data_IF_688175551878
#
_entry.id   IF_688175551878
#
_cell.length_a   1.000
_cell.length_b   1.000
_cell.length_c   1.000
_cell.angle_alpha   90.00
_cell.angle_beta   90.00
_cell.angle_gamma   90.00
#
_symmetry.space_group_name_H-M   'P 1'
#
loop_
_entity.id
_entity.type
_entity.pdbx_description
1 polymer ?
#
# COMPACT_ATOMS: atom_id res chain seq x y z
N UNK A 1 27.92 -3.22 0.52
CA UNK A 1 26.49 -3.09 1.89
C UNK A 1 26.61 -4.21 1.68
N UNK A 2 26.22 -5.58 2.74
CA UNK A 2 25.74 -6.30 2.62
C UNK A 2 23.98 -6.28 2.86
N UNK A 3 23.27 -6.76 1.60
CA UNK A 3 22.46 -6.78 1.37
C UNK A 3 21.92 -8.43 1.79
N UNK A 4 20.66 -8.18 2.63
CA UNK A 4 20.13 -9.82 2.87
C UNK A 4 19.54 -10.14 2.14
N UNK A 5 19.12 -11.58 2.19
CA UNK A 5 17.99 -12.28 1.06
C UNK A 5 16.97 -11.89 1.11
N UNK A 6 16.69 -10.54 1.35
CA UNK A 6 15.50 -9.53 1.36
C UNK A 6 15.73 -8.12 0.66
N UNK A 7 16.76 -8.20 0.17
CA UNK A 7 17.25 -7.22 -0.73
C UNK A 7 17.28 -5.43 0.28
N UNK A 8 16.89 -5.76 2.29
CA UNK A 8 17.59 -4.67 2.72
C UNK A 8 18.63 -4.85 3.56
N UNK A 9 19.12 -3.67 3.80
CA UNK A 9 20.52 -3.21 4.44
C UNK A 9 20.57 -3.71 5.61
N UNK A 10 21.36 -4.71 6.59
CA UNK A 10 21.78 -5.08 7.73
C UNK A 10 22.22 -4.34 8.94
N UNK A 11 22.32 -2.76 8.39
CA UNK A 11 22.56 -1.69 9.14
C UNK A 11 21.30 -1.11 9.48
N UNK A 12 20.17 -1.90 8.71
CA UNK A 12 19.43 -1.16 9.24
C UNK A 12 18.55 -1.72 10.31
N UNK A 13 18.37 -1.72 11.98
CA UNK A 13 17.86 -2.31 12.79
C UNK A 13 16.60 -2.12 13.62
N UNK A 14 16.14 -1.20 13.05
CA UNK A 14 15.07 -0.61 13.65
C UNK A 14 14.06 -1.78 12.76
N UNK A 15 13.14 -2.80 13.37
CA UNK A 15 11.79 -3.02 12.52
C UNK A 15 10.75 -2.83 11.47
N UNK A 16 10.19 -1.55 11.78
CA UNK A 16 9.75 -0.74 10.90
C UNK A 16 10.23 0.00 10.25
N UNK A 17 11.74 0.16 9.99
CA UNK A 17 12.40 0.95 8.99
C UNK A 17 13.19 0.21 8.21
N UNK A 18 13.06 -1.24 8.67
CA UNK A 18 13.53 -2.34 7.90
C UNK A 18 12.26 -2.73 7.26
N UNK A 19 10.91 -2.90 7.43
CA UNK A 19 9.79 -3.29 6.64
C UNK A 19 9.36 -2.20 5.86
N UNK A 20 9.90 -0.85 6.12
CA UNK A 20 9.47 0.26 4.72
C UNK A 20 10.82 0.31 3.71
N UNK A 21 11.81 -0.23 4.32
CA UNK A 21 12.92 -0.56 2.73
C UNK A 21 12.55 -1.84 2.45
N UNK A 22 11.83 -2.85 2.87
CA UNK A 22 11.67 -3.96 2.34
C UNK A 22 10.59 -3.73 1.22
N UNK A 23 9.53 -2.83 2.17
CA UNK A 23 8.62 -2.51 0.87
C UNK A 23 8.55 -1.24 -0.55
N UNK A 24 9.65 -0.58 0.10
CA UNK A 24 10.74 -0.04 -1.66
C UNK A 24 10.78 -0.98 -2.29
N UNK A 25 11.46 -2.16 -1.56
CA UNK A 25 12.74 -3.14 -2.89
C UNK A 25 11.96 -4.07 -3.17
N UNK A 26 10.46 -4.36 -3.02
CA UNK A 26 9.68 -5.32 -3.33
C UNK A 26 9.18 -5.19 -4.44
N UNK A 27 9.51 -6.15 -5.33
CA UNK A 27 8.71 -5.79 -6.69
C UNK A 27 6.87 -6.45 -6.87
N UNK A 28 6.24 -5.74 -7.21
CA UNK A 28 4.56 -6.11 -7.64
C UNK A 28 4.23 -7.80 -8.08
N UNK A 29 3.75 -8.11 -6.82
CA UNK A 29 3.44 -9.49 -7.02
C UNK A 29 2.73 -9.97 -8.26
N UNK A 30 2.35 -9.13 -8.74
CA UNK A 30 1.28 -9.25 -10.05
C UNK A 30 1.12 -7.97 -10.34
N UNK A 31 1.20 -7.85 -11.94
CA UNK A 31 0.68 -6.82 -12.95
C UNK A 31 -0.45 -7.52 -13.62
N UNK A 32 -1.47 -6.15 -13.78
CA UNK A 32 -2.90 -5.82 -13.87
C UNK A 32 -3.08 -5.19 -15.25
N UNK A 33 -2.63 -5.48 -16.31
CA UNK A 33 -3.02 -4.50 -17.72
C UNK A 33 -2.40 -2.96 -17.50
N UNK A 34 -3.74 -2.18 -17.23
CA UNK A 34 -4.06 -1.17 -17.11
C UNK A 34 -3.54 -0.35 -16.29
N UNK A 35 -3.31 -1.34 -15.28
CA UNK A 35 -2.73 -0.42 -13.75
C UNK A 35 -1.80 -0.72 -13.18
N UNK A 36 -1.43 0.30 -13.01
CA UNK A 36 0.46 0.64 -12.64
C UNK A 36 1.05 -0.13 -12.21
N UNK A 37 0.30 -0.36 -11.00
CA UNK A 37 0.62 -1.21 -9.61
C UNK A 37 1.25 -0.32 -8.23
N UNK A 38 1.70 -0.32 -7.89
CA UNK A 38 2.90 0.27 -6.88
C UNK A 38 3.20 1.71 -7.17
N UNK A 39 3.32 2.67 -6.75
CA UNK A 39 4.18 3.94 -6.63
C UNK A 39 5.41 3.23 -6.70
N UNK A 40 6.15 3.93 -7.92
CA UNK A 40 8.06 4.06 -7.87
C UNK A 40 8.41 5.04 -7.13
N UNK A 41 9.77 4.21 -6.96
CA UNK A 41 10.83 5.38 -6.55
C UNK A 41 11.17 6.78 -6.57
N UNK A 42 10.36 7.03 -8.04
CA UNK A 42 10.53 8.10 -8.95
C UNK A 42 9.20 9.24 -8.29
N UNK A 43 7.85 8.33 -8.45
CA UNK A 43 6.88 8.85 -7.86
C UNK A 43 6.53 8.96 -6.04
N UNK A 44 7.51 8.43 -5.10
CA UNK A 44 8.09 8.60 -4.00
C UNK A 44 8.94 10.02 -3.59
N UNK A 45 9.57 10.32 -4.88
CA UNK A 45 10.46 10.34 -4.54
C UNK A 45 12.17 10.44 -4.01
N UNK A 46 12.30 9.26 -3.96
CA UNK A 46 13.32 8.37 -3.33
C UNK A 46 14.49 7.27 -4.16
N UNK A 47 14.23 8.19 -5.32
CA UNK A 47 14.84 7.00 -6.06
C UNK A 47 16.64 7.16 -5.65
N UNK A 48 17.08 7.63 -5.20
CA UNK A 48 18.49 7.68 -4.86
C UNK A 48 18.80 8.25 -2.94
N UNK A 49 17.88 8.34 -2.51
CA UNK A 49 17.80 8.81 -1.40
C UNK A 49 17.00 8.52 0.30
N UNK A 50 16.57 6.92 -0.05
CA UNK A 50 15.52 6.09 0.67
C UNK A 50 16.61 5.73 2.01
N UNK A 51 17.90 5.44 1.97
CA UNK A 51 18.25 5.49 3.18
C UNK A 51 18.51 6.48 3.90
N UNK A 52 18.77 7.75 3.40
CA UNK A 52 18.60 9.31 4.56
C UNK A 52 17.37 9.57 4.51
N UNK A 53 16.07 9.18 4.12
CA UNK A 53 14.62 9.23 4.65
C UNK A 53 14.42 8.53 5.28
N UNK A 54 14.67 7.20 5.41
CA UNK A 54 14.95 6.18 6.62
C UNK A 54 14.80 6.46 7.55
N UNK A 55 16.43 7.00 7.47
CA UNK A 55 17.29 7.61 8.58
C UNK A 55 16.55 8.57 9.42
N UNK A 56 15.98 9.79 9.03
CA UNK A 56 14.81 10.95 9.09
C UNK A 56 13.64 10.67 9.52
N UNK A 57 13.62 9.14 9.53
CA UNK A 57 12.27 8.56 10.16
C UNK A 57 11.84 8.69 11.52
N UNK A 58 13.19 7.96 11.73
CA UNK A 58 13.47 7.04 12.85
C UNK A 58 12.79 7.84 13.93
N UNK A 59 13.03 9.07 14.57
CA UNK A 59 12.36 9.29 15.86
C UNK A 59 10.64 9.47 15.90
N UNK A 60 10.39 9.45 14.62
CA UNK A 60 8.98 9.29 14.78
C UNK A 60 8.45 8.24 14.66
N UNK A 61 9.09 7.57 13.78
CA UNK A 61 8.63 5.73 13.98
C UNK A 61 8.67 5.75 15.77
N UNK A 62 9.95 5.80 16.21
CA UNK A 62 9.77 5.53 17.81
C UNK A 62 9.00 5.94 18.71
N UNK A 63 8.48 7.78 18.29
CA UNK A 63 7.27 7.89 19.00
C UNK A 63 5.93 7.27 18.67
N UNK A 64 6.08 6.27 18.11
CA UNK A 64 5.09 5.00 18.05
C UNK A 64 4.93 4.28 18.53
N UNK A 65 5.87 3.98 19.69
CA UNK A 65 5.90 3.44 21.27
C UNK A 65 5.31 1.83 20.97
N UNK A 66 5.51 1.23 19.51
CA UNK A 66 5.24 0.00 19.54
C UNK A 66 3.64 -0.12 19.06
N UNK A 67 2.77 0.82 18.97
CA UNK A 67 1.74 0.54 19.00
C UNK A 67 1.36 -0.01 17.42
N UNK A 68 2.23 -0.50 16.20
CA UNK A 68 1.48 -0.44 15.07
C UNK A 68 0.61 -1.86 15.36
N UNK A 69 0.13 -2.11 14.35
CA UNK A 69 -0.87 -3.14 14.15
C UNK A 69 -0.67 -4.97 14.49
N UNK A 70 -0.83 -5.37 15.11
CA UNK A 70 -0.54 -6.94 15.62
C UNK A 70 -1.08 -7.52 14.18
N UNK A 71 -1.77 -7.20 13.56
CA UNK A 71 -2.76 -8.60 12.34
C UNK A 71 -1.60 -7.78 11.25
N UNK A 72 -0.91 -8.80 10.54
CA UNK A 72 -0.11 -8.45 9.09
C UNK A 72 -0.45 -7.65 8.24
N UNK A 73 -1.83 -7.90 8.21
CA UNK A 73 -2.81 -7.33 6.88
C UNK A 73 -2.86 -5.66 7.31
N UNK A 74 -2.97 -5.50 8.62
CA UNK A 74 -3.62 -3.80 9.16
C UNK A 74 -2.08 -3.37 9.27
N UNK A 75 -0.91 -4.06 9.80
CA UNK A 75 0.38 -3.68 9.77
C UNK A 75 0.93 -3.62 8.17
N UNK A 76 1.03 -3.58 7.21
CA UNK A 76 1.07 -3.69 5.80
C UNK A 76 0.49 -2.62 5.42
N UNK A 77 -1.01 -2.40 5.77
CA UNK A 77 -1.50 -1.16 5.49
C UNK A 77 -0.77 -0.03 5.46
N UNK A 78 -0.64 0.13 7.67
CA UNK A 78 -0.10 0.91 7.92
C UNK A 78 1.11 1.91 7.84
N UNK A 79 2.47 0.40 7.44
CA UNK A 79 3.55 1.17 6.94
C UNK A 79 3.12 1.69 5.42
N UNK A 80 1.90 1.60 4.43
CA UNK A 80 1.92 2.10 3.16
C UNK A 80 1.25 3.41 3.46
N UNK A 81 0.59 3.68 4.39
CA UNK A 81 0.12 5.19 4.64
C UNK A 81 1.08 5.55 5.62
N UNK A 82 2.11 4.85 6.37
CA UNK A 82 3.10 5.73 6.56
C UNK A 82 4.36 6.10 5.37
N UNK A 83 4.60 5.24 4.72
CA UNK A 83 5.18 5.78 3.38
C UNK A 83 4.52 7.02 2.20
N UNK A 84 3.63 6.68 2.40
CA UNK A 84 2.44 7.54 1.27
C UNK A 84 2.03 8.82 2.00
N UNK A 85 2.85 8.89 3.20
CA UNK A 85 2.39 10.17 3.64
C UNK A 85 3.53 11.37 4.24
N UNK A 86 4.76 10.46 4.43
CA UNK A 86 6.12 10.89 4.60
C UNK A 86 7.06 10.79 3.56
N UNK A 87 6.44 9.99 1.83
CA UNK A 87 7.73 10.33 1.38
C UNK A 87 7.85 11.77 0.31
N UNK A 88 8.90 12.23 0.04
CA UNK A 88 8.88 13.81 -0.22
C UNK A 88 8.06 13.90 -1.34
N UNK A 89 7.73 13.20 -2.82
CA UNK A 89 6.86 13.38 -3.56
C UNK A 89 5.46 13.11 -3.69
N UNK A 90 5.02 12.85 -2.10
CA UNK A 90 3.66 12.00 -2.08
C UNK A 90 2.56 12.46 -0.86
N UNK A 91 1.61 13.15 -0.57
CA UNK A 91 0.59 12.71 0.28
C UNK A 91 -0.92 11.95 0.46
N UNK A 92 -0.65 11.58 1.64
CA UNK A 92 -2.03 10.57 2.14
C UNK A 92 -2.90 11.62 1.76
N UNK A 93 -4.40 11.33 1.02
CA UNK A 93 -5.35 12.13 1.14
C UNK A 93 -6.57 10.79 2.53
N UNK A 94 -6.62 10.16 1.92
CA UNK A 94 -7.33 9.31 2.72
C UNK A 94 -6.91 7.92 2.70
N UNK A 95 -7.18 6.80 4.32
CA UNK A 95 -7.37 5.68 4.36
C UNK A 95 -8.29 4.92 4.46
N UNK A 96 -8.30 3.57 4.27
CA UNK A 96 -9.76 3.13 5.24
C UNK A 96 -11.12 3.72 4.29
N UNK A 97 -11.16 4.38 3.48
CA UNK A 97 -12.13 5.44 2.71
C UNK A 97 -13.73 4.21 2.65
N UNK A 98 -14.26 4.24 3.57
CA UNK A 98 -15.79 3.07 3.48
C UNK A 98 -16.74 4.04 2.26
N UNK A 99 -17.08 3.45 1.04
CA UNK A 99 -18.08 3.84 0.26
C UNK A 99 -19.35 3.40 0.52
N UNK A 100 -19.96 4.30 0.97
CA UNK A 100 -21.36 3.54 1.16
C UNK A 100 -22.71 4.77 0.41
N UNK A 101 -23.51 3.70 -0.14
CA UNK A 101 -24.63 4.24 -0.80
C UNK A 101 -25.98 3.45 -0.24
N UNK A 102 -26.49 5.03 0.49
CA UNK A 102 -27.88 4.61 1.52
C UNK A 102 -27.51 4.26 2.78
N UNK A 103 -27.70 2.56 3.08
CA UNK A 103 -27.18 1.65 3.94
C UNK A 103 -26.88 0.80 3.88
N UNK A 104 -26.34 0.70 2.10
CA UNK A 104 -25.38 -0.69 2.31
C UNK A 104 -23.79 0.07 1.89
N UNK A 105 -23.00 -0.87 2.39
CA UNK A 105 -21.48 -0.49 1.95
C UNK A 105 -21.15 -1.38 0.72
N UNK A 106 -21.25 -0.53 -0.26
CA UNK A 106 -20.43 -1.13 -1.70
C UNK A 106 -19.11 -1.54 -1.41
N UNK A 107 -18.02 -0.79 -1.05
CA UNK A 107 -16.73 -1.43 -0.99
C UNK A 107 -16.25 -0.47 0.26
N UNK A 108 -14.81 -0.52 0.25
CA UNK A 108 -13.92 0.22 0.76
C UNK A 108 -12.76 0.55 -0.12
N UNK A 109 -12.25 1.36 -0.12
CA UNK A 109 -11.14 1.76 -1.00
C UNK A 109 -9.46 2.16 0.29
N UNK A 110 -8.47 1.07 0.10
CA UNK A 110 -7.41 1.29 1.09
C UNK A 110 -6.45 2.46 0.75
N UNK A 111 -6.24 2.98 0.32
CA UNK A 111 -5.27 4.35 0.12
C UNK A 111 -6.12 5.18 -0.76
N UNK A 112 -6.46 6.53 -0.25
CA UNK A 112 -5.96 7.70 -1.39
C UNK A 112 -5.09 8.51 -1.14
N UNK A 113 -4.13 8.76 -2.19
CA UNK A 113 -2.98 9.72 -2.57
C UNK A 113 -2.87 10.86 -3.50
N UNK A 114 -2.19 11.19 -3.78
CA UNK A 114 -1.68 12.33 -4.67
C UNK A 114 -0.01 12.47 -4.76
N UNK A 115 0.58 12.63 -5.80
CA UNK A 115 1.94 13.38 -6.01
C UNK A 115 1.59 14.82 -5.43
N UNK A 116 3.08 15.32 -4.89
CA UNK A 116 2.84 16.97 -4.78
C UNK A 116 2.48 17.61 -6.30
N UNK A 117 3.02 17.28 -7.18
CA UNK A 117 2.99 17.68 -8.74
C UNK A 117 2.03 17.59 -9.31
N UNK A 118 0.85 16.57 -8.96
CA UNK A 118 -0.57 16.56 -9.88
C UNK A 118 -1.51 16.56 -8.55
N UNK A 119 -2.46 17.41 -8.58
CA UNK A 119 -3.27 17.24 -7.85
C UNK A 119 -4.56 16.23 -7.86
N UNK A 120 -4.69 15.46 -9.18
CA UNK A 120 -5.52 13.90 -9.21
C UNK A 120 -5.05 13.60 -8.57
N UNK A 121 -6.20 12.32 -7.51
CA UNK A 121 -6.09 11.54 -6.85
C UNK A 121 -5.66 10.38 -6.99
N UNK A 122 -5.08 9.09 -6.48
CA UNK A 122 -4.50 7.87 -6.55
C UNK A 122 -5.38 7.18 -6.21
N UNK A 123 -6.10 6.29 -6.45
CA UNK A 123 -6.42 5.08 -5.60
C UNK A 123 -5.76 4.11 -5.35
N UNK A 124 -5.04 3.61 -4.42
CA UNK A 124 -4.32 2.13 -4.30
C UNK A 124 -4.54 1.11 -3.45
N UNK A 125 -4.81 0.11 -3.58
CA UNK A 125 -4.91 -0.99 -3.22
C UNK A 125 -3.96 -1.74 -2.94
N UNK A 126 -3.88 -2.26 -1.53
CA UNK A 126 -2.22 -2.99 -0.88
C UNK A 126 -2.67 -4.32 -0.31
N UNK A 127 -2.22 -5.11 -0.35
CA UNK A 127 -2.42 -6.67 0.35
C UNK A 127 -0.77 -6.95 -0.18
N UNK A 128 -0.85 -7.71 1.49
CA UNK A 128 0.34 -8.64 1.63
C UNK A 128 -0.41 -10.29 2.01
N UNK A 129 -0.02 -11.35 0.86
CA UNK A 129 -0.67 -12.81 0.89
C UNK A 129 0.80 -13.58 0.76
N UNK A 130 0.47 -14.90 1.43
CA UNK A 130 0.97 -15.86 1.53
C UNK A 130 0.19 -17.08 0.60
N UNK A 131 0.80 -17.54 -0.38
CA UNK A 131 0.22 -18.39 -1.25
C UNK A 131 1.51 -19.86 -1.07
N UNK A 132 1.00 -20.98 -1.26
CA UNK A 132 1.59 -22.63 -1.41
C UNK A 132 1.33 -22.82 -2.84
N UNK A 133 2.47 -22.96 -3.44
CA UNK A 133 2.54 -23.19 -5.18
C UNK A 133 2.79 -24.48 -5.29
N UNK A 134 1.58 -25.09 -5.84
CA UNK A 134 1.59 -26.84 -6.01
C UNK A 134 1.66 -26.98 -7.48
N UNK A 135 2.73 -28.08 -7.27
CA UNK A 135 3.56 -29.04 -8.43
C UNK A 135 2.42 -29.31 -9.73
N UNK A 136 1.30 -29.80 -9.39
CA UNK A 136 0.01 -30.53 -9.74
C UNK A 136 -1.18 -29.77 -9.35
N UNK A 137 -2.24 -29.19 -10.57
CA UNK A 137 -3.16 -28.51 -9.92
C UNK A 137 -4.13 -27.90 -11.49
N UNK A 138 -5.25 -27.33 -11.35
CA UNK A 138 -5.48 -26.53 -12.09
C UNK A 138 -5.16 -25.55 -13.19
N UNK A 139 -4.88 -25.83 -14.19
CA UNK A 139 -4.62 -25.26 -15.42
C UNK A 139 -2.98 -25.82 -15.62
N UNK A 140 -2.77 -24.94 -16.76
CA UNK A 140 -1.01 -24.87 -17.03
C UNK A 140 -0.15 -24.89 -15.37
N UNK A 141 1.32 -25.47 -15.61
CA UNK A 141 2.14 -25.33 -15.14
C UNK A 141 2.78 -23.81 -14.11
N UNK A 142 2.21 -22.81 -14.87
CA UNK A 142 2.59 -21.45 -14.43
C UNK A 142 1.05 -20.79 -13.77
N UNK A 143 -0.31 -21.72 -13.83
CA UNK A 143 -0.91 -20.83 -13.42
C UNK A 143 -1.10 -20.45 -12.11
N UNK A 144 -2.14 -19.36 -12.02
CA UNK A 144 -1.91 -18.55 -11.04
C UNK A 144 -2.96 -19.04 -10.15
N UNK A 145 -3.91 -19.92 -10.42
CA UNK A 145 -4.72 -20.88 -9.96
C UNK A 145 -4.15 -22.31 -8.81
N UNK A 146 -3.05 -21.75 -9.23
CA UNK A 146 -1.87 -23.34 -8.40
C UNK A 146 -1.15 -22.66 -6.97
N UNK A 147 -1.67 -21.09 -7.02
CA UNK A 147 -1.07 -20.62 -5.88
C UNK A 147 -2.32 -20.91 -5.01
N UNK A 148 -2.05 -21.56 -4.13
CA UNK A 148 -3.01 -21.81 -2.58
C UNK A 148 -3.04 -20.92 -1.39
N UNK A 149 -4.21 -19.99 -1.42
CA UNK A 149 -4.19 -19.36 0.18
C UNK A 149 -4.15 -20.69 1.30
N UNK A 150 -3.84 -20.07 2.47
CA UNK A 150 -2.86 -21.51 3.71
C UNK A 150 -4.72 -22.14 3.99
N UNK A 151 -5.93 -21.29 3.86
CA UNK A 151 -7.22 -21.84 4.36
C UNK A 151 -7.68 -22.50 3.07
N UNK A 152 -7.18 -22.80 1.72
CA UNK A 152 -7.55 -23.73 0.80
C UNK A 152 -8.66 -22.94 0.36
N UNK A 153 -9.06 -22.46 0.44
CA UNK A 153 -10.67 -21.44 -0.05
C UNK A 153 -10.50 -20.02 -0.76
N UNK A 154 -9.10 -20.07 -1.37
CA UNK A 154 -8.56 -18.91 -1.90
C UNK A 154 -7.38 -19.25 -2.94
N UNK A 155 -7.20 -18.51 -3.82
CA UNK A 155 -6.07 -18.59 -4.58
C UNK A 155 -5.80 -17.24 -5.24
N UNK A 156 -4.06 -17.13 -5.99
CA UNK A 156 -3.78 -16.04 -6.63
C UNK A 156 -4.87 -15.21 -7.71
N UNK A 157 -5.20 -16.07 -8.50
CA UNK A 157 -5.98 -16.11 -9.40
C UNK A 157 -7.20 -15.50 -8.96
N UNK A 158 -7.76 -16.06 -8.30
CA UNK A 158 -9.59 -15.55 -7.30
C UNK A 158 -9.15 -13.82 -6.93
N UNK A 159 -8.09 -13.93 -5.91
CA UNK A 159 -7.69 -12.34 -5.73
C UNK A 159 -7.27 -11.82 -6.13
N UNK A 160 -6.57 -12.13 -7.68
CA UNK A 160 -6.48 -10.81 -8.63
C UNK A 160 -7.33 -10.72 -9.40
N UNK A 161 -8.26 -11.69 -9.96
CA UNK A 161 -9.82 -11.77 -10.24
C UNK A 161 -10.28 -10.60 -9.67
N UNK A 162 -10.85 -10.47 -8.35
CA UNK A 162 -11.42 -9.71 -7.42
C UNK A 162 -10.87 -8.32 -7.58
N UNK A 163 -9.67 -8.09 -7.66
CA UNK A 163 -8.62 -7.01 -7.45
C UNK A 163 -9.15 -6.14 -8.30
N UNK A 164 -9.27 -6.74 -9.90
CA UNK A 164 -9.33 -6.41 -11.78
C UNK A 164 -10.96 -6.14 -11.61
N UNK A 165 -11.77 -7.12 -11.21
CA UNK A 165 -12.73 -6.48 -11.31
C UNK A 165 -13.90 -5.86 -10.59
N UNK A 166 -13.81 -5.88 -9.24
CA UNK A 166 -14.56 -5.28 -8.24
C UNK A 166 -13.65 -4.32 -7.12
N UNK A 167 -12.46 -4.03 -6.44
CA UNK A 167 -11.95 -3.18 -5.52
C UNK A 167 -11.46 -1.95 -6.91
N UNK A 168 -10.39 -2.27 -7.64
CA UNK A 168 -9.58 -1.16 -8.70
C UNK A 168 -11.29 -0.86 -9.61
N UNK A 169 -11.81 -0.86 -9.62
CA UNK A 169 -12.95 -0.23 -10.58
C UNK A 169 -13.93 0.40 -9.62
N UNK A 170 -13.87 -0.26 -8.55
CA UNK A 170 -14.64 0.62 -7.09
C UNK A 170 -14.71 2.14 -7.27
N UNK A 171 -13.46 2.72 -7.54
CA UNK A 171 -13.02 4.38 -7.39
C UNK A 171 -13.53 4.88 -8.37
N UNK A 172 -14.09 4.29 -9.43
CA UNK A 172 -14.35 5.03 -10.90
C UNK A 172 -16.02 5.18 -10.82
N UNK A 173 -16.48 4.89 -10.00
CA UNK A 173 -18.35 4.60 -9.51
C UNK A 173 -18.37 6.08 -9.04
N UNK A 174 -19.48 6.83 -9.73
CA UNK A 174 -20.43 7.82 -9.20
C UNK A 174 -19.95 7.92 -7.76
N UNK A 175 -20.53 7.13 -7.02
CA UNK A 175 -20.90 7.27 -5.46
C UNK A 175 -19.70 7.72 -4.98
N UNK A 176 -18.58 6.74 -5.30
CA UNK A 176 -16.73 6.89 -4.79
C UNK A 176 -16.43 7.92 -5.22
N UNK A 177 -16.70 8.88 -6.52
CA UNK A 177 -15.82 9.69 -6.86
C UNK A 177 -16.62 10.86 -6.25
N UNK A 178 -18.00 11.10 -5.69
CA UNK A 178 -18.11 11.96 -5.05
C UNK A 178 -18.22 12.11 -3.90
N UNK A 179 -17.72 10.65 -2.79
CA UNK A 179 -16.95 10.73 -1.85
C UNK A 179 -15.41 11.03 -1.78
N UNK A 180 -14.78 10.55 -2.91
CA UNK A 180 -13.11 11.01 -3.24
C UNK A 180 -13.30 12.82 -3.38
N UNK A 181 -14.14 13.58 -3.93
CA UNK A 181 -14.34 15.08 -4.19
C UNK A 181 -14.18 15.44 -2.78
N UNK A 182 -14.33 14.88 -1.42
CA UNK A 182 -14.62 15.52 -0.17
C UNK A 182 -12.62 15.74 0.25
N UNK A 183 -12.60 14.86 -0.21
CA UNK A 183 -10.68 14.85 -0.21
C UNK A 183 -9.95 15.58 -0.95
N UNK A 184 -10.21 16.11 -1.64
CA UNK A 184 -9.25 16.88 -2.62
C UNK A 184 -9.73 18.69 -2.37
N UNK A 185 -9.70 19.10 -1.44
CA UNK A 185 -9.99 20.33 -0.91
C UNK A 185 -8.48 21.34 -1.00
N UNK A 186 -7.89 22.67 -0.75
CA UNK A 186 -7.04 22.91 -0.97
C UNK A 186 -6.16 23.07 0.12
N UNK A 187 -7.02 22.18 1.78
CA UNK A 187 -5.62 22.74 2.78
C UNK A 187 -4.59 21.85 2.85
N UNK A 188 -4.40 21.45 1.60
CA UNK A 188 -3.24 20.15 1.97
C UNK A 188 -2.03 20.44 0.85
N UNK A 189 -1.42 21.76 0.72
CA UNK A 189 -0.53 22.36 -0.09
C UNK A 189 0.52 22.87 1.65
N UNK A 190 0.07 22.62 2.48
CA UNK A 190 0.67 23.07 4.15
C UNK A 190 1.83 21.99 4.25
N UNK A 191 3.20 21.99 5.13
CA UNK A 191 4.05 21.20 5.78
C UNK A 191 3.74 20.09 6.22
N UNK A 192 4.09 18.79 5.77
CA UNK A 192 4.16 17.30 6.03
C UNK A 192 3.31 17.65 7.44
N UNK A 193 2.25 16.61 7.92
CA UNK A 193 1.48 16.54 9.23
C UNK A 193 2.44 15.51 9.59
N UNK A 194 3.16 15.74 11.10
CA UNK A 194 3.45 14.67 12.34
C UNK A 194 2.96 13.53 12.03
N UNK A 195 3.60 12.79 12.58
CA UNK A 195 3.52 11.37 12.52
C UNK A 195 2.18 11.06 13.21
N UNK A 196 2.54 11.58 14.13
CA UNK A 196 1.20 11.29 15.48
C UNK A 196 -0.02 11.52 15.42
N UNK A 197 -0.37 12.28 14.27
CA UNK A 197 -1.76 12.67 13.73
C UNK A 197 -2.24 11.61 12.91
N UNK A 198 -1.42 10.57 12.15
CA UNK A 198 -2.09 9.24 11.66
C UNK A 198 -2.70 8.60 12.73
N UNK A 199 -2.12 8.70 13.78
CA UNK A 199 -2.82 7.47 14.34
C UNK A 199 -3.88 7.68 15.18
N UNK A 200 -4.93 8.50 15.04
CA UNK A 200 -6.22 8.55 15.42
C UNK A 200 -7.22 8.33 14.59
#
# INVERSE_FOLDING_TARGET
>A
MTTSAEGVSDAIRHTVLRDLAWLLATPDLVTLGAYPGRPTGLTLGLTDNHHTWLTALLPGVEALNGKLATRMGHYHERLWQLLLDNAPNTRLLANNLRITQRRTTLGELDMLYRTRTNPVPVHLEVAIKFYLGLPDGPGEANSQSRWIGPGGLDSLALKCSHLLHHQLPLSRTATAQANIAHWLTPRDTGEATTLSNLLT
#
